data_IF_409834968391
#
_entry.id   IF_409834968391
#
_cell.length_a   1.000
_cell.length_b   1.000
_cell.length_c   1.000
_cell.angle_alpha   90.00
_cell.angle_beta   90.00
_cell.angle_gamma   90.00
#
_symmetry.space_group_name_H-M   'P 1'
#
loop_
_entity.id
_entity.type
_entity.pdbx_description
1 polymer ?
#
# COMPACT_ATOMS: atom_id res chain seq x y z
N UNK A 1 15.67 22.81 5.44
CA UNK A 1 17.12 21.86 5.23
C UNK A 1 16.85 21.03 7.04
N UNK A 2 17.71 19.99 7.05
CA UNK A 2 18.03 19.06 8.18
C UNK A 2 19.60 19.56 8.27
N UNK A 3 19.50 19.49 9.85
CA UNK A 3 21.11 19.41 10.18
C UNK A 3 21.01 18.14 11.06
N UNK A 4 22.10 17.63 10.71
CA UNK A 4 22.21 16.36 11.67
C UNK A 4 23.85 16.55 12.59
N UNK A 5 23.54 16.50 13.86
CA UNK A 5 24.11 16.45 14.60
C UNK A 5 25.31 15.42 14.55
N UNK A 6 24.80 13.92 14.67
CA UNK A 6 26.03 12.90 14.02
C UNK A 6 27.01 13.07 13.15
N UNK A 7 26.68 13.40 12.10
CA UNK A 7 27.04 13.55 10.70
C UNK A 7 27.86 15.14 10.77
N UNK A 8 27.20 15.85 10.99
CA UNK A 8 27.54 17.46 11.28
C UNK A 8 27.69 17.78 10.05
N UNK A 9 26.64 17.86 9.00
CA UNK A 9 26.35 17.70 7.53
C UNK A 9 24.54 18.59 7.57
N UNK A 10 24.62 19.68 6.74
CA UNK A 10 23.60 20.32 6.29
C UNK A 10 22.99 20.04 5.08
N UNK A 11 21.43 19.55 4.88
CA UNK A 11 21.22 18.62 4.27
C UNK A 11 20.20 19.94 3.45
N UNK A 12 20.29 19.81 2.01
CA UNK A 12 18.62 20.92 1.28
C UNK A 12 17.80 20.11 0.44
N UNK A 13 16.18 19.87 1.01
CA UNK A 13 15.21 19.72 0.41
C UNK A 13 14.50 19.97 -0.31
N UNK A 14 14.51 20.95 -1.38
CA UNK A 14 13.71 21.60 -2.18
C UNK A 14 12.78 20.83 -2.68
N UNK A 15 11.69 21.50 -2.10
CA UNK A 15 10.29 21.25 -2.91
C UNK A 15 9.24 22.34 -3.84
N UNK A 16 8.45 21.76 -4.76
CA UNK A 16 7.89 22.88 -5.87
C UNK A 16 6.83 22.31 -5.65
N UNK A 17 5.65 22.84 -5.68
CA UNK A 17 3.96 22.29 -5.85
C UNK A 17 3.25 23.27 -6.46
N UNK A 18 2.74 23.21 -7.83
CA UNK A 18 2.24 23.58 -8.56
C UNK A 18 0.96 23.45 -8.84
N UNK A 19 -0.62 24.44 -8.61
CA UNK A 19 -2.04 23.55 -8.99
C UNK A 19 -2.33 24.81 -9.76
N UNK A 20 -3.43 24.47 -10.82
CA UNK A 20 -3.97 25.11 -11.98
C UNK A 20 -5.32 24.20 -12.14
N UNK A 21 -6.47 25.24 -11.57
CA UNK A 21 -7.74 24.91 -11.51
C UNK A 21 -8.04 25.35 -13.84
N UNK A 22 -8.03 23.85 -13.77
CA UNK A 22 -8.85 24.04 -15.34
C UNK A 22 -10.09 24.01 -15.50
N UNK A 23 -11.14 23.81 -14.38
CA UNK A 23 -12.55 24.15 -14.19
C UNK A 23 -13.24 24.31 -12.94
N UNK A 24 -14.16 24.49 -12.62
CA UNK A 24 -14.83 25.13 -11.34
C UNK A 24 -14.55 23.60 -10.74
N UNK A 25 -14.43 22.84 -10.99
CA UNK A 25 -14.18 21.63 -10.62
C UNK A 25 -13.41 20.14 -10.61
N UNK A 26 -11.97 20.59 -11.49
CA UNK A 26 -11.00 20.48 -11.87
C UNK A 26 -9.96 20.92 -11.43
N UNK A 27 -8.72 20.45 -11.60
CA UNK A 27 -7.45 20.49 -11.00
C UNK A 27 -6.46 19.90 -11.91
N UNK A 28 -5.48 20.23 -12.21
CA UNK A 28 -4.04 19.25 -12.80
C UNK A 28 -3.07 20.15 -11.65
N UNK A 29 -2.50 19.44 -10.50
CA UNK A 29 -1.12 19.66 -10.08
C UNK A 29 -0.11 19.09 -10.05
N UNK A 30 1.11 19.65 -10.17
CA UNK A 30 2.44 19.22 -10.38
C UNK A 30 2.93 19.18 -9.08
N UNK A 31 3.71 17.93 -8.77
CA UNK A 31 4.69 18.65 -7.34
C UNK A 31 5.86 18.12 -7.85
N UNK A 32 7.16 18.72 -7.28
CA UNK A 32 8.39 18.25 -7.82
C UNK A 32 9.56 18.31 -6.17
N UNK A 33 10.39 17.43 -5.54
CA UNK A 33 11.01 17.59 -4.98
C UNK A 33 11.60 16.72 -4.46
N UNK A 34 12.79 16.86 -3.56
CA UNK A 34 13.76 15.95 -3.17
C UNK A 34 13.73 15.89 -1.39
N UNK A 35 14.00 14.48 -1.12
CA UNK A 35 13.60 14.06 0.43
C UNK A 35 14.51 13.14 0.80
N UNK A 36 14.92 13.06 1.92
CA UNK A 36 15.89 12.39 3.10
C UNK A 36 15.49 11.48 4.07
N UNK A 37 16.16 10.90 4.55
CA UNK A 37 15.64 9.79 5.45
C UNK A 37 17.17 9.03 6.23
N UNK A 38 17.60 9.52 7.27
CA UNK A 38 18.10 9.13 7.93
C UNK A 38 18.46 7.22 8.07
N UNK A 39 19.60 6.76 7.54
CA UNK A 39 19.60 5.31 8.01
C UNK A 39 18.83 4.68 8.84
N UNK A 40 18.84 3.54 9.18
CA UNK A 40 17.45 3.15 10.39
C UNK A 40 18.82 2.71 11.66
N UNK A 41 18.53 2.95 13.02
CA UNK A 41 18.97 2.88 14.24
C UNK A 41 20.28 1.48 13.99
N UNK A 42 19.78 0.59 13.67
CA UNK A 42 20.29 -0.81 13.91
C UNK A 42 21.63 -0.48 12.79
N UNK A 43 21.52 0.19 11.60
CA UNK A 43 22.50 0.16 10.57
C UNK A 43 23.28 1.37 11.12
N UNK A 44 23.15 2.49 11.79
CA UNK A 44 23.67 3.47 12.61
C UNK A 44 24.87 3.06 13.82
N UNK A 45 23.85 2.13 14.50
CA UNK A 45 24.67 1.54 15.22
C UNK A 45 26.27 0.72 14.83
N UNK A 46 26.34 0.04 13.92
CA UNK A 46 27.16 -0.71 13.71
C UNK A 46 28.65 0.17 12.40
N UNK A 47 27.75 1.00 11.37
CA UNK A 47 28.63 2.03 10.82
C UNK A 47 27.56 3.43 11.17
N UNK A 48 28.24 4.79 11.99
CA UNK A 48 27.98 5.72 12.22
C UNK A 48 28.31 6.90 11.32
N UNK A 49 28.98 6.41 9.85
CA UNK A 49 29.70 7.17 8.91
C UNK A 49 28.51 7.10 8.07
N UNK A 50 27.23 6.70 8.29
CA UNK A 50 26.02 6.73 6.59
C UNK A 50 25.68 7.56 6.38
N UNK A 51 25.64 7.67 5.22
CA UNK A 51 24.85 9.30 4.87
C UNK A 51 23.35 8.93 4.96
N UNK A 52 22.94 9.96 4.27
CA UNK A 52 21.18 9.93 4.40
C UNK A 52 21.09 9.32 3.14
N UNK A 53 19.70 8.39 2.69
CA UNK A 53 18.83 7.96 1.87
C UNK A 53 18.27 9.08 1.24
N UNK A 54 18.35 9.23 -0.14
CA UNK A 54 17.77 10.20 -1.10
C UNK A 54 16.50 9.69 -1.65
N UNK A 55 15.63 10.34 -2.26
CA UNK A 55 14.37 9.93 -2.56
C UNK A 55 13.86 11.06 -3.53
N UNK A 56 13.95 11.87 -4.87
CA UNK A 56 13.47 12.60 -5.81
C UNK A 56 12.48 12.67 -6.38
N UNK A 57 11.75 13.02 -5.72
CA UNK A 57 9.68 12.75 -6.17
C UNK A 57 9.58 13.60 -7.50
N UNK A 58 8.89 13.24 -8.41
CA UNK A 58 8.02 13.93 -9.12
C UNK A 58 6.86 13.49 -9.84
N UNK A 59 5.72 14.11 -9.60
CA UNK A 59 3.94 14.05 -9.06
C UNK A 59 3.10 14.60 -9.94
N UNK A 60 2.56 14.23 -11.42
CA UNK A 60 1.45 14.53 -11.65
C UNK A 60 0.24 14.20 -11.76
N UNK A 61 -0.48 14.96 -10.96
CA UNK A 61 -1.92 14.77 -10.43
C UNK A 61 -3.00 15.59 -11.60
N UNK A 62 -3.88 14.56 -11.93
CA UNK A 62 -5.57 15.26 -12.20
C UNK A 62 -6.14 14.79 -11.43
N UNK A 63 -7.64 16.20 -10.81
CA UNK A 63 -8.84 15.88 -10.04
C UNK A 63 -9.82 16.61 -10.58
N UNK A 64 -10.41 15.77 -10.88
CA UNK A 64 -12.33 16.42 -10.79
C UNK A 64 -13.36 16.00 -9.73
N UNK A 65 -13.58 16.89 -8.91
CA UNK A 65 -13.90 16.40 -8.34
C UNK A 65 -15.62 17.32 -7.60
N UNK A 66 -16.70 16.59 -7.84
CA UNK A 66 -18.38 16.92 -7.62
C UNK A 66 -18.52 16.79 -6.31
N UNK A 67 -20.08 17.23 -6.01
CA UNK A 67 -20.66 16.59 -4.51
C UNK A 67 -20.40 15.13 -4.63
N UNK A 68 -20.92 14.49 -5.63
CA UNK A 68 -21.47 13.21 -5.74
C UNK A 68 -20.04 12.53 -6.65
N UNK A 69 -19.49 13.02 -7.20
CA UNK A 69 -18.87 12.17 -8.20
C UNK A 69 -17.16 12.75 -7.91
N UNK A 70 -16.44 11.75 -7.66
CA UNK A 70 -14.79 12.39 -7.76
C UNK A 70 -13.94 11.43 -8.31
N UNK A 71 -13.29 11.95 -9.77
CA UNK A 71 -12.36 11.21 -10.59
C UNK A 71 -11.11 11.59 -9.97
N UNK A 72 -9.66 11.24 -9.55
CA UNK A 72 -8.45 11.31 -9.80
C UNK A 72 -7.52 10.21 -10.29
N UNK A 73 -6.46 10.64 -10.99
CA UNK A 73 -5.73 10.07 -11.46
C UNK A 73 -4.28 10.89 -11.54
N UNK A 74 -2.97 9.89 -10.62
CA UNK A 74 -1.93 10.67 -10.70
C UNK A 74 -0.87 9.89 -11.36
N UNK A 75 0.07 10.27 -12.12
CA UNK A 75 1.60 10.02 -12.40
C UNK A 75 2.47 9.77 -11.56
N UNK A 76 3.36 9.39 -11.18
CA UNK A 76 4.54 9.55 -10.38
C UNK A 76 5.61 8.97 -10.53
N UNK A 77 6.70 9.56 -10.76
CA UNK A 77 8.49 8.55 -10.73
C UNK A 77 8.98 9.19 -9.58
N UNK A 78 9.71 8.29 -9.11
CA UNK A 78 10.64 8.24 -7.31
C UNK A 78 11.94 8.15 -7.94
N UNK A 79 12.72 8.33 -8.13
CA UNK A 79 14.15 7.86 -8.10
C UNK A 79 14.64 7.85 -6.38
N UNK A 80 15.50 7.17 -6.32
CA UNK A 80 16.14 6.88 -4.78
C UNK A 80 17.24 6.56 -5.26
N UNK A 81 18.26 7.44 -4.41
CA UNK A 81 19.71 7.12 -4.42
C UNK A 81 20.43 7.43 -3.19
N UNK A 82 21.48 6.75 -3.14
CA UNK A 82 22.45 7.04 -1.61
C UNK A 82 21.95 5.91 -0.67
N UNK A 83 21.59 4.95 -0.92
CA UNK A 83 20.05 3.97 -0.53
C UNK A 83 21.95 3.06 0.46
N UNK A 84 21.38 2.70 1.76
CA UNK A 84 22.34 1.26 2.08
C UNK A 84 22.46 0.25 1.66
N UNK A 85 23.56 -0.02 1.59
CA UNK A 85 24.19 -1.29 1.27
C UNK A 85 25.25 -2.29 2.10
N UNK A 86 24.81 -3.14 2.66
CA UNK A 86 25.68 -4.45 2.98
C UNK A 86 26.10 -5.37 2.77
N UNK A 87 27.03 -6.68 2.96
CA UNK A 87 26.95 -8.02 2.73
C UNK A 87 26.44 -8.52 4.06
N UNK A 88 25.45 -9.39 3.56
CA UNK A 88 24.65 -10.59 4.38
C UNK A 88 25.32 -11.43 5.18
N UNK A 89 26.89 -11.93 4.56
CA UNK A 89 27.64 -12.91 5.43
C UNK A 89 28.46 -12.28 6.27
N UNK A 90 28.80 -10.83 6.54
CA UNK A 90 29.30 -10.55 7.50
C UNK A 90 28.83 -9.16 8.03
N UNK A 91 27.97 -9.29 8.64
CA UNK A 91 26.59 -7.63 8.64
C UNK A 91 27.40 -7.23 10.32
N UNK A 92 28.20 -7.25 10.45
CA UNK A 92 29.17 -7.03 11.93
C UNK A 92 30.04 -6.14 11.79
N UNK A 93 30.94 -6.02 10.45
CA UNK A 93 32.04 -5.67 9.65
C UNK A 93 31.55 -4.13 9.35
N UNK A 94 31.62 -3.23 10.17
CA UNK A 94 31.42 -1.49 9.32
C UNK A 94 32.03 -1.04 8.27
N UNK A 95 32.93 -2.16 7.84
CA UNK A 95 33.43 -1.18 6.49
C UNK A 95 33.37 -1.92 5.08
N UNK A 96 31.87 -2.93 5.19
CA UNK A 96 31.27 -3.32 4.58
C UNK A 96 29.91 -2.61 4.36
N UNK A 97 29.62 -1.95 4.72
CA UNK A 97 28.11 -0.83 5.05
C UNK A 97 28.56 0.49 4.03
N UNK A 98 27.80 0.98 2.80
CA UNK A 98 27.68 1.93 1.93
C UNK A 98 26.69 2.47 1.95
N UNK A 99 26.78 3.90 1.05
CA UNK A 99 25.42 4.45 0.35
C UNK A 99 25.24 4.39 -1.28
N UNK A 100 25.80 2.79 -1.46
CA UNK A 100 25.81 2.83 -3.12
C UNK A 100 24.68 1.96 -3.59
N UNK A 101 23.39 1.84 -3.01
CA UNK A 101 22.38 1.57 -3.51
C UNK A 101 21.83 2.44 -4.23
N UNK A 102 20.46 2.03 -5.40
CA UNK A 102 19.75 3.35 -5.79
C UNK A 102 18.56 2.14 -6.16
N UNK A 103 17.61 2.98 -6.90
CA UNK A 103 15.96 1.87 -7.41
C UNK A 103 15.61 3.37 -7.94
N UNK A 104 14.05 3.00 -8.26
CA UNK A 104 13.56 3.80 -9.09
C UNK A 104 11.79 3.28 -8.73
N UNK A 105 10.69 3.94 -8.36
CA UNK A 105 9.77 3.68 -8.44
C UNK A 105 8.27 4.62 -9.40
N UNK A 106 7.88 4.14 -10.27
CA UNK A 106 6.95 4.61 -11.15
C UNK A 106 5.95 4.07 -10.97
N UNK A 107 4.51 5.00 -11.73
CA UNK A 107 3.61 4.29 -11.41
C UNK A 107 2.49 4.94 -11.62
N UNK A 108 0.95 4.43 -11.76
CA UNK A 108 -0.22 5.28 -12.13
C UNK A 108 -0.87 4.85 -11.03
N UNK A 109 -1.40 5.75 -10.46
CA UNK A 109 -3.04 5.46 -9.32
C UNK A 109 -4.39 6.01 -10.23
N UNK A 110 -5.53 5.41 -10.33
CA UNK A 110 -6.42 5.68 -10.41
C UNK A 110 -7.75 5.32 -9.92
N UNK A 111 -8.41 6.59 -9.47
CA UNK A 111 -9.37 6.37 -8.47
C UNK A 111 -10.91 6.82 -8.98
N UNK A 112 -11.96 6.19 -8.99
CA UNK A 112 -13.32 6.96 -9.47
C UNK A 112 -14.38 6.42 -8.57
N UNK A 113 -14.77 7.55 -7.98
CA UNK A 113 -16.33 8.01 -7.13
C UNK A 113 -17.28 7.95 -7.95
N UNK A 114 -18.45 7.58 -7.58
CA UNK A 114 -19.87 7.80 -8.01
C UNK A 114 -20.85 6.93 -6.79
N UNK A 115 -21.43 8.66 -6.32
CA UNK A 115 -22.61 7.89 -6.14
C UNK A 115 -24.23 8.99 -5.92
N UNK A 116 -24.11 9.17 -7.63
CA UNK A 116 -25.37 10.01 -8.55
C UNK A 116 -25.60 9.16 -9.21
N UNK A 117 -25.06 8.69 -10.34
CA UNK A 117 -25.41 7.85 -11.36
C UNK A 117 -26.38 6.68 -11.34
N UNK A 118 -25.88 5.84 -10.51
CA UNK A 118 -26.97 5.00 -9.46
C UNK A 118 -27.94 5.02 -8.68
N UNK A 119 -29.07 5.47 -8.78
CA UNK A 119 -29.76 5.19 -7.37
C UNK A 119 -30.00 4.25 -6.43
N UNK A 120 -29.73 5.18 -5.20
CA UNK A 120 -29.64 4.42 -3.72
C UNK A 120 -27.75 3.48 -4.16
N UNK A 121 -26.99 3.76 -4.69
CA UNK A 121 -25.69 3.44 -4.69
C UNK A 121 -24.78 4.22 -4.23
N UNK A 122 -23.79 3.47 -3.78
CA UNK A 122 -22.08 4.42 -3.91
C UNK A 122 -21.20 3.48 -4.19
N UNK A 123 -20.68 3.39 -5.10
CA UNK A 123 -19.23 2.92 -5.65
C UNK A 123 -18.31 3.75 -5.79
N UNK A 124 -16.71 2.79 -5.52
CA UNK A 124 -15.79 3.52 -5.85
C UNK A 124 -14.88 2.03 -6.29
N UNK A 125 -14.18 2.69 -7.60
CA UNK A 125 -12.69 1.94 -8.28
C UNK A 125 -11.45 2.51 -7.73
N UNK A 126 -10.66 2.29 -6.94
CA UNK A 126 -8.95 2.50 -7.11
C UNK A 126 -8.36 1.61 -8.06
N UNK A 127 -7.30 1.60 -8.84
CA UNK A 127 -6.42 0.87 -9.73
C UNK A 127 -5.27 1.50 -9.43
N UNK A 128 -4.09 0.45 -8.85
CA UNK A 128 -2.56 0.91 -8.63
C UNK A 128 -1.50 0.21 -9.46
N UNK A 129 -0.99 1.29 -10.87
CA UNK A 129 0.31 0.26 -11.35
C UNK A 129 0.99 0.71 -10.54
N UNK A 130 2.46 0.20 -10.76
CA UNK A 130 3.67 0.37 -9.85
C UNK A 130 4.46 -0.59 -10.50
N UNK A 131 5.75 0.01 -11.05
CA UNK A 131 7.03 -0.86 -11.89
C UNK A 131 8.31 0.01 -10.95
N UNK A 132 8.41 -1.04 -10.13
CA UNK A 132 9.57 -0.65 -8.87
C UNK A 132 10.89 -1.69 -9.01
N UNK A 133 12.02 -0.89 -8.83
CA UNK A 133 13.55 -1.94 -8.45
C UNK A 133 14.34 -1.38 -7.68
N UNK A 134 14.79 -1.94 -7.25
CA UNK A 134 15.96 -0.83 -5.73
C UNK A 134 17.12 -2.14 -5.22
N UNK A 135 18.25 -1.61 -5.67
CA UNK A 135 19.63 -2.17 -4.82
C UNK A 135 19.53 -1.78 -3.46
N UNK A 136 19.10 -3.10 -2.83
CA UNK A 136 19.02 -1.89 -1.18
C UNK A 136 19.42 -2.98 -0.68
N UNK A 137 19.81 -2.71 0.61
CA UNK A 137 20.68 -3.54 2.06
C UNK A 137 21.42 -4.66 1.07
N UNK A 138 21.41 -5.93 1.44
CA UNK A 138 21.96 -6.84 1.62
C UNK A 138 21.69 -7.71 -0.08
N UNK A 139 20.75 -7.18 -0.70
CA UNK A 139 20.34 -7.72 -2.13
C UNK A 139 21.47 -7.73 -3.15
N UNK A 140 21.57 -9.25 -3.33
CA UNK A 140 22.49 -8.72 -4.56
C UNK A 140 22.81 -8.38 -5.80
N UNK A 141 21.79 -7.79 -6.30
CA UNK A 141 21.57 -7.13 -7.36
C UNK A 141 20.10 -6.43 -6.92
N UNK A 142 19.92 -5.17 -8.36
CA UNK A 142 18.61 -4.46 -8.22
C UNK A 142 17.64 -5.58 -8.27
N UNK A 143 16.47 -5.27 -7.82
CA UNK A 143 15.21 -6.16 -7.74
C UNK A 143 14.37 -5.61 -7.20
N UNK A 144 13.08 -6.41 -7.97
CA UNK A 144 11.82 -5.66 -7.37
C UNK A 144 12.09 -6.08 -5.80
N UNK A 145 10.84 -5.45 -4.80
CA UNK A 145 11.30 -5.66 -3.47
C UNK A 145 9.82 -6.37 -3.33
N UNK A 146 10.11 -7.32 -1.96
CA UNK A 146 9.21 -8.68 -1.92
C UNK A 146 7.73 -8.30 -1.78
N UNK A 147 7.31 -7.11 -0.91
CA UNK A 147 6.21 -6.52 -0.74
C UNK A 147 5.22 -5.87 -1.93
N UNK A 148 6.21 -5.64 -3.32
CA UNK A 148 5.82 -4.50 -4.34
C UNK A 148 5.21 -5.72 -4.80
N UNK A 149 3.62 -5.46 -5.72
CA UNK A 149 3.02 -5.72 -6.48
C UNK A 149 2.64 -5.12 -7.77
N UNK A 150 2.44 -5.33 -8.62
CA UNK A 150 2.85 -4.65 -9.88
C UNK A 150 1.40 -4.01 -10.12
N UNK A 151 0.54 -4.47 -10.24
CA UNK A 151 -1.13 -4.08 -10.03
C UNK A 151 -1.77 -4.67 -9.10
N UNK A 152 -2.50 -3.27 -9.32
CA UNK A 152 -3.42 -3.52 -7.33
C UNK A 152 -4.81 -2.56 -8.04
N UNK A 153 -5.97 -3.36 -7.84
CA UNK A 153 -7.49 -3.03 -7.92
C UNK A 153 -7.81 -3.24 -6.81
N UNK A 154 -9.09 -2.54 -6.29
CA UNK A 154 -10.07 -2.52 -5.40
C UNK A 154 -11.53 -1.93 -6.00
N UNK A 155 -12.44 -2.46 -5.60
CA UNK A 155 -14.04 -1.78 -6.00
C UNK A 155 -14.98 -2.13 -4.82
N UNK A 156 -15.71 -1.22 -4.53
CA UNK A 156 -16.80 -1.13 -3.12
C UNK A 156 -17.40 -1.10 -4.11
N UNK A 157 -18.66 -1.54 -3.51
CA UNK A 157 -20.30 -1.58 -3.87
C UNK A 157 -20.82 -1.53 -2.49
N UNK A 158 -21.79 -0.40 -2.29
CA UNK A 158 -22.31 0.02 -1.50
C UNK A 158 -24.24 0.17 -1.72
N UNK A 159 -25.22 -0.60 -1.74
CA UNK A 159 -26.48 -0.12 -1.90
C UNK A 159 -27.53 -0.36 -0.87
N UNK A 160 -27.98 0.85 -0.86
CA UNK A 160 -28.93 1.07 -0.07
C UNK A 160 -30.27 0.83 -0.23
N UNK A 161 -31.09 0.31 0.58
CA UNK A 161 -32.41 -0.85 0.34
C UNK A 161 -33.41 -0.22 1.39
N UNK A 162 -34.05 1.09 0.95
CA UNK A 162 -34.98 2.36 1.73
C UNK A 162 -36.23 1.42 2.18
N UNK A 163 -37.11 0.19 1.56
CA UNK A 163 -37.58 -0.79 1.68
C UNK A 163 -37.11 -1.59 3.25
N UNK A 164 -36.05 -1.79 2.85
CA UNK A 164 -35.64 -3.07 3.97
C UNK A 164 -34.74 -2.27 5.31
N UNK A 165 -35.11 -0.80 5.34
CA UNK A 165 -33.99 -0.46 5.80
C UNK A 165 -32.59 -0.74 5.71
N UNK A 166 -31.80 -1.10 4.86
CA UNK A 166 -30.90 -2.38 5.07
C UNK A 166 -29.87 -1.88 3.58
N UNK A 167 -28.52 -1.43 4.11
CA UNK A 167 -27.38 -1.21 3.22
C UNK A 167 -26.86 -2.68 3.32
N UNK A 168 -26.49 -2.72 1.87
CA UNK A 168 -25.37 -4.11 1.31
C UNK A 168 -24.30 -3.79 0.89
N UNK A 169 -23.40 -3.67 1.19
CA UNK A 169 -21.78 -3.81 0.49
C UNK A 169 -20.80 -4.59 0.59
N UNK A 170 -20.40 -4.42 -0.46
CA UNK A 170 -18.87 -5.53 -1.18
C UNK A 170 -17.69 -4.92 -1.47
N UNK A 171 -16.56 -5.39 -1.31
CA UNK A 171 -15.48 -5.25 -1.73
C UNK A 171 -15.10 -6.15 -2.42
N UNK A 172 -14.43 -5.90 -3.40
CA UNK A 172 -13.53 -7.32 -4.73
C UNK A 172 -12.24 -6.33 -4.31
N UNK A 173 -11.16 -7.29 -4.03
CA UNK A 173 -9.69 -7.19 -4.28
C UNK A 173 -8.76 -7.64 -5.09
N UNK A 174 -8.10 -7.29 -5.76
CA UNK A 174 -7.03 -8.14 -6.14
C UNK A 174 -5.22 -7.32 -6.69
N UNK A 175 -4.15 -8.39 -6.18
CA UNK A 175 -3.63 -7.48 -6.62
C UNK A 175 -2.28 -8.91 -7.26
N UNK A 176 -1.74 -8.44 -8.36
CA UNK A 176 -0.52 -9.42 -9.25
C UNK A 176 0.05 -10.12 -8.21
N UNK A 177 1.42 -11.11 -8.51
CA UNK A 177 1.71 -11.65 -8.08
C UNK A 177 3.27 -10.85 -7.57
N UNK A 178 3.35 -11.42 -6.42
CA UNK A 178 4.74 -10.23 -5.40
C UNK A 178 6.05 -11.37 -6.19
N UNK A 179 6.93 -11.11 -6.16
CA UNK A 179 8.07 -11.30 -6.13
C UNK A 179 8.68 -11.79 -4.50
N UNK A 180 9.38 -13.19 -4.52
CA UNK A 180 9.66 -13.26 -3.34
C UNK A 180 11.43 -14.08 -3.62
N UNK A 181 12.17 -14.34 -2.39
CA UNK A 181 13.55 -14.93 -2.72
C UNK A 181 13.36 -16.31 -2.55
N UNK A 182 13.79 -17.16 -3.19
CA UNK A 182 13.88 -18.81 -3.03
C UNK A 182 15.50 -19.08 -2.92
N UNK A 183 15.90 -19.59 -2.18
CA UNK A 183 17.07 -19.71 -1.47
C UNK A 183 17.64 -21.12 -2.27
N UNK A 184 16.48 -21.94 -3.14
CA UNK A 184 16.82 -22.85 -3.92
C UNK A 184 17.16 -22.33 -6.12
N UNK A 185 16.45 -21.15 -5.98
CA UNK A 185 16.10 -20.98 -7.47
C UNK A 185 17.86 -19.83 -7.65
N UNK A 186 18.71 -19.80 -8.69
CA UNK A 186 19.68 -18.90 -8.82
C UNK A 186 19.68 -17.71 -8.90
N UNK A 187 18.28 -17.30 -8.96
CA UNK A 187 18.05 -15.90 -9.42
C UNK A 187 17.03 -15.47 -8.06
N UNK A 188 18.11 -13.94 -7.64
CA UNK A 188 17.44 -13.53 -6.93
C UNK A 188 16.01 -12.69 -6.74
N UNK A 189 14.90 -12.92 -6.21
CA UNK A 189 13.73 -12.59 -6.35
C UNK A 189 13.00 -12.80 -7.10
N UNK A 190 13.23 -13.70 -7.92
CA UNK A 190 12.56 -14.36 -9.14
C UNK A 190 11.29 -15.25 -8.96
N UNK A 191 11.02 -15.89 -8.22
CA UNK A 191 10.09 -16.62 -7.19
C UNK A 191 8.69 -15.78 -7.46
N UNK A 192 7.76 -16.18 -7.65
CA UNK A 192 6.34 -15.72 -7.59
C UNK A 192 5.44 -16.03 -7.10
N UNK A 193 4.67 -14.97 -6.33
CA UNK A 193 2.92 -16.13 -5.31
C UNK A 193 1.90 -16.15 -6.45
N UNK A 194 1.22 -16.75 -6.09
CA UNK A 194 -0.07 -16.89 -7.22
C UNK A 194 -0.71 -14.98 -6.32
N UNK A 195 -1.48 -15.01 -7.61
CA UNK A 195 -1.99 -13.45 -7.12
C UNK A 195 -3.55 -13.62 -6.14
N UNK A 196 -3.06 -12.45 -5.29
CA UNK A 196 -3.77 -11.97 -4.35
C UNK A 196 -5.63 -12.00 -5.05
N UNK A 197 -6.90 -12.13 -4.05
CA UNK A 197 -8.18 -12.05 -4.68
C UNK A 197 -8.60 -12.51 -3.62
N UNK A 198 -9.51 -11.55 -3.18
CA UNK A 198 -10.51 -11.00 -1.62
C UNK A 198 -12.09 -10.73 -2.56
N UNK A 199 -12.88 -11.63 -2.21
CA UNK A 199 -14.34 -11.07 -1.85
C UNK A 199 -14.75 -10.96 -0.14
N UNK A 200 -14.80 -9.95 0.25
CA UNK A 200 -15.57 -9.10 1.55
C UNK A 200 -16.75 -8.54 0.85
N UNK A 201 -17.88 -9.10 2.11
CA UNK A 201 -19.62 -8.64 2.02
C UNK A 201 -19.45 -8.23 3.18
N UNK A 202 -20.62 -6.98 3.59
CA UNK A 202 -21.42 -6.59 5.08
C UNK A 202 -22.73 -6.10 4.45
N UNK A 203 -23.37 -6.31 5.38
CA UNK A 203 -25.02 -5.98 5.41
C UNK A 203 -24.62 -4.84 6.83
N UNK A 204 -25.79 -4.07 6.31
CA UNK A 204 -25.79 -2.61 7.77
C UNK A 204 -27.42 -2.57 8.21
N UNK A 205 -28.19 -3.30 9.24
CA UNK A 205 -29.72 -3.13 9.16
C UNK A 205 -29.72 -1.90 9.66
N UNK A 206 -30.66 -0.63 9.84
CA UNK A 206 -31.14 0.38 10.79
C UNK A 206 -32.48 -0.28 11.34
N UNK A 207 -32.32 -1.07 12.32
CA UNK A 207 -33.47 -1.06 13.35
C UNK A 207 -34.07 0.27 13.75
N UNK A 208 -33.33 0.99 14.12
CA UNK A 208 -34.43 2.51 14.17
C UNK A 208 -33.17 3.52 14.10
N UNK A 209 -33.49 4.98 14.47
CA UNK A 209 -32.70 6.29 13.82
C UNK A 209 -31.50 6.08 14.40
N UNK A 210 -31.12 5.29 15.50
CA UNK A 210 -30.37 5.15 16.72
C UNK A 210 -29.36 3.87 16.63
N UNK A 211 -30.10 2.63 16.36
CA UNK A 211 -29.66 1.51 16.39
C UNK A 211 -29.09 0.86 14.65
N UNK A 212 -28.38 0.49 14.64
CA UNK A 212 -27.58 -0.30 13.18
C UNK A 212 -26.92 -1.70 13.88
N UNK A 213 -27.20 -2.79 13.41
CA UNK A 213 -26.65 -4.24 12.98
C UNK A 213 -26.08 -4.40 12.14
N UNK A 214 -24.84 -4.84 12.05
CA UNK A 214 -23.98 -5.03 11.13
C UNK A 214 -23.37 -6.37 10.83
N UNK A 215 -23.26 -7.24 9.84
CA UNK A 215 -22.45 -8.09 9.99
C UNK A 215 -21.90 -7.94 8.89
N UNK A 216 -20.52 -8.48 9.08
CA UNK A 216 -19.98 -8.75 7.37
C UNK A 216 -18.73 -10.51 7.70
N UNK A 217 -18.04 -10.53 6.47
CA UNK A 217 -17.58 -11.35 6.22
C UNK A 217 -16.42 -11.45 5.32
N UNK A 218 -15.58 -11.21 5.78
CA UNK A 218 -13.86 -10.74 5.24
C UNK A 218 -13.08 -12.45 4.10
N UNK A 219 -13.02 -11.93 3.28
CA UNK A 219 -12.73 -13.39 2.33
C UNK A 219 -13.49 -14.24 2.05
N UNK A 220 -14.76 -14.49 2.00
CA UNK A 220 -16.33 -14.70 2.03
C UNK A 220 -15.91 -15.91 1.07
N UNK A 221 -14.98 -16.26 -0.04
CA UNK A 221 -14.37 -17.65 -0.86
C UNK A 221 -13.69 -18.20 -0.31
N UNK A 222 -13.29 -17.87 1.17
CA UNK A 222 -11.79 -18.42 1.75
C UNK A 222 -10.64 -19.30 1.36
N UNK A 223 -10.20 -18.06 0.42
CA UNK A 223 -9.39 -18.00 -0.57
C UNK A 223 -7.80 -17.78 0.13
N UNK A 224 -7.13 -19.07 -0.07
CA UNK A 224 -6.00 -18.89 0.86
C UNK A 224 -4.90 -18.01 -0.37
N UNK A 225 -4.41 -16.69 0.44
CA UNK A 225 -3.74 -15.57 -0.14
C UNK A 225 -2.38 -15.34 0.67
N UNK A 226 -1.33 -15.93 -0.08
CA UNK A 226 0.18 -16.27 -0.19
C UNK A 226 0.85 -15.05 -0.65
N UNK A 227 1.78 -14.41 0.85
CA UNK A 227 2.43 -13.34 0.74
C UNK A 227 4.03 -13.61 0.29
N UNK A 228 4.07 -14.90 0.22
CA UNK A 228 5.65 -14.80 0.08
C UNK A 228 5.89 -16.51 0.37
N UNK A 229 7.10 -16.67 0.75
CA UNK A 229 7.67 -18.28 1.88
C UNK A 229 8.93 -17.20 2.21
N UNK A 230 8.99 -18.43 3.44
CA UNK A 230 9.94 -18.50 4.55
C UNK A 230 10.70 -19.44 4.68
N UNK A 231 11.91 -19.39 4.36
CA UNK A 231 12.90 -20.73 4.08
C UNK A 231 13.54 -21.23 5.02
N UNK A 232 14.15 -22.64 5.43
CA UNK A 232 14.80 -22.96 6.52
C UNK A 232 16.50 -22.18 6.11
N UNK A 233 17.07 -21.96 7.21
CA UNK A 233 18.48 -21.88 6.95
C UNK A 233 19.56 -22.41 6.69
N UNK A 234 18.92 -24.00 7.20
CA UNK A 234 19.95 -25.04 6.73
C UNK A 234 19.07 -26.13 5.63
N UNK A 235 19.60 -26.39 4.37
CA UNK A 235 19.20 -27.49 3.37
C UNK A 235 19.01 -28.90 4.04
N UNK A 236 18.01 -29.42 3.41
CA UNK A 236 18.01 -30.76 4.09
C UNK A 236 18.64 -31.66 3.59
N UNK A 237 18.78 -32.91 3.65
CA UNK A 237 19.71 -34.10 2.99
C UNK A 237 19.67 -34.07 1.33
N UNK A 238 19.07 -33.24 0.81
CA UNK A 238 18.69 -33.24 -0.41
C UNK A 238 19.33 -32.19 -1.11
N UNK A 239 19.59 -31.46 -0.24
CA UNK A 239 20.19 -29.90 -0.62
C UNK A 239 19.09 -28.66 -0.62
N UNK A 240 17.80 -29.04 -0.43
CA UNK A 240 16.75 -28.16 -0.57
C UNK A 240 16.32 -27.05 0.78
N UNK A 241 16.30 -25.79 0.76
CA UNK A 241 15.84 -25.40 1.96
C UNK A 241 14.04 -25.57 1.35
N UNK A 242 13.74 -25.83 2.83
CA UNK A 242 12.63 -26.12 2.84
C UNK A 242 11.64 -24.64 2.94
N UNK A 243 10.32 -24.64 2.52
CA UNK A 243 9.96 -23.21 2.45
C UNK A 243 8.42 -23.39 3.21
N UNK A 244 8.04 -21.98 4.01
CA UNK A 244 6.63 -22.17 4.40
C UNK A 244 5.92 -20.68 3.79
N UNK A 245 5.03 -21.35 3.35
CA UNK A 245 3.99 -20.14 3.10
C UNK A 245 3.72 -18.99 4.00
N UNK A 246 4.19 -17.95 3.96
CA UNK A 246 3.15 -16.80 4.73
C UNK A 246 2.08 -16.06 4.17
N UNK A 247 1.05 -16.68 4.94
CA UNK A 247 -0.55 -16.42 4.69
C UNK A 247 -1.14 -15.63 5.95
N UNK A 248 -2.32 -15.26 5.26
CA UNK A 248 -3.33 -14.86 7.08
C UNK A 248 -3.80 -15.72 7.95
N UNK A 249 -3.63 -15.26 9.44
CA UNK A 249 -3.37 -16.56 10.46
C UNK A 249 -5.25 -17.03 10.32
N UNK A 250 -6.08 -16.09 9.88
CA UNK A 250 -7.23 -17.42 9.59
C UNK A 250 -7.73 -16.56 7.76
N UNK A 251 -8.25 -17.76 7.43
CA UNK A 251 -8.81 -17.44 6.03
C UNK A 251 -9.79 -16.83 5.72
N UNK A 252 -11.15 -16.59 6.73
CA UNK A 252 -11.66 -16.04 6.75
C UNK A 252 -12.16 -15.18 7.97
N UNK A 253 -13.41 -14.44 8.17
CA UNK A 253 -13.27 -13.47 9.94
C UNK A 253 -15.07 -12.68 9.33
N UNK A 254 -15.73 -13.49 10.24
CA UNK A 254 -17.17 -12.98 10.41
C UNK A 254 -16.73 -11.95 11.93
N UNK A 255 -17.66 -11.19 11.39
CA UNK A 255 -18.12 -10.10 12.60
C UNK A 255 -19.47 -9.97 13.05
N UNK A 256 -20.27 -9.75 13.54
CA UNK A 256 -21.48 -9.22 14.01
C UNK A 256 -21.23 -7.97 15.09
N UNK A 257 -21.99 -6.97 14.79
CA UNK A 257 -21.86 -5.78 16.03
C UNK A 257 -23.51 -4.90 15.66
N UNK A 258 -23.43 -4.38 17.21
CA UNK A 258 -24.45 -3.52 16.83
C UNK A 258 -24.27 -2.04 17.67
N UNK A 259 -24.53 -1.34 16.56
CA UNK A 259 -24.03 0.14 17.25
C UNK A 259 -25.07 1.14 17.81
N UNK A 260 -25.02 1.53 18.79
CA UNK A 260 -26.13 2.34 19.60
C UNK A 260 -25.58 3.78 19.47
N UNK A 261 -25.91 4.47 19.01
CA UNK A 261 -25.91 6.36 19.47
C UNK A 261 -26.93 7.05 20.03
N UNK A 262 -26.39 7.66 20.94
CA UNK A 262 -26.73 8.40 21.97
C UNK A 262 -26.58 9.67 21.81
N UNK A 263 -27.50 10.62 21.00
CA UNK A 263 -27.42 11.77 20.70
C UNK A 263 -29.15 12.67 21.50
N UNK A 264 -28.55 13.77 21.71
CA UNK A 264 -29.96 14.69 22.60
C UNK A 264 -30.19 15.21 21.14
N UNK A 265 -30.47 15.07 19.81
CA UNK A 265 -30.88 15.12 19.22
C UNK A 265 -31.34 14.02 17.78
N UNK A 266 -32.98 13.78 18.37
CA UNK A 266 -33.23 12.08 17.96
C UNK A 266 -33.71 12.12 16.63
N UNK A 267 -33.07 13.12 15.26
CA UNK A 267 -33.11 13.26 14.19
C UNK A 267 -32.21 12.53 13.36
N UNK A 268 -30.93 12.58 13.78
CA UNK A 268 -29.98 12.13 12.88
C UNK A 268 -29.40 11.45 12.66
N UNK A 269 -29.78 10.82 11.29
CA UNK A 269 -29.49 8.83 10.66
C UNK A 269 -28.57 8.98 10.61
N UNK A 270 -27.78 8.10 10.95
CA UNK A 270 -25.99 8.24 10.73
C UNK A 270 -25.71 7.12 9.82
N UNK A 271 -26.30 6.69 8.63
CA UNK A 271 -26.15 5.23 7.70
C UNK A 271 -25.25 6.21 6.50
N UNK A 272 -24.97 7.34 6.57
CA UNK A 272 -24.08 8.45 6.07
C UNK A 272 -22.56 8.70 6.63
N UNK A 273 -22.58 8.19 7.55
CA UNK A 273 -20.66 8.07 8.14
C UNK A 273 -20.78 6.46 8.27
N UNK A 274 -21.05 5.30 7.72
CA UNK A 274 -20.98 3.66 7.44
C UNK A 274 -20.30 3.69 5.94
#
# INVERSE_FOLDING_TARGET
AEYTTLNNKLYLAPRLSLAYKTGENAQVALAAGSFQQAPADDLLRINNQLDFEKADHLILNYQWVSPNQTFRIEGYLKRYRDLVKFDANDVHNPTLYSNSGNGYARGIDLFWRDNKTLKNVDYWISYSFLDTERDYRDYPTKAVPTFASAHNLSVVYKQWLPALKTQIGGTFSFASPRTYNDPNESAFNAGKTPVYIDLSLNISYLATQSIIVYASATNLLGRENIFGYTYSDVPNNQGNYVGVAKTLPAPRFLFLGVFITFSKDSTLNQLKSL
#
